data_IF_754506905659
#
_entry.id   IF_754506905659
#
_cell.length_a   1.000
_cell.length_b   1.000
_cell.length_c   1.000
_cell.angle_alpha   90.00
_cell.angle_beta   90.00
_cell.angle_gamma   90.00
#
_symmetry.space_group_name_H-M   'P 1'
#
loop_
_entity.id
_entity.type
_entity.pdbx_description
1 polymer ?
#
# COMPACT_ATOMS: atom_id res chain seq x y z
N UNK A 1 23.27 8.58 -2.04
CA UNK A 1 22.00 9.28 -1.00
C UNK A 1 22.78 10.11 0.31
N UNK A 2 22.31 11.19 0.63
CA UNK A 2 23.11 11.59 1.82
C UNK A 2 21.64 11.80 2.71
N UNK A 3 22.14 12.63 3.83
CA UNK A 3 20.92 12.65 5.24
C UNK A 3 19.98 13.22 4.75
N UNK A 4 19.94 14.39 4.19
CA UNK A 4 19.12 15.45 3.79
C UNK A 4 17.67 14.46 2.79
N UNK A 5 17.99 13.63 1.70
CA UNK A 5 17.78 13.05 1.02
C UNK A 5 16.97 11.61 1.20
N UNK A 6 17.72 11.28 2.52
CA UNK A 6 16.86 10.42 3.17
C UNK A 6 15.79 10.82 4.16
N UNK A 7 16.18 11.62 4.77
CA UNK A 7 14.72 12.76 5.32
C UNK A 7 14.08 12.74 4.21
N UNK A 8 14.16 13.45 3.42
CA UNK A 8 13.04 13.54 2.21
C UNK A 8 12.41 12.28 2.30
N UNK A 9 13.08 11.11 1.47
CA UNK A 9 12.03 9.90 1.54
C UNK A 9 11.36 9.49 2.63
N UNK A 10 12.18 9.60 3.69
CA UNK A 10 11.18 9.15 4.91
C UNK A 10 10.03 10.00 5.16
N UNK A 11 10.10 11.31 4.78
CA UNK A 11 8.55 12.33 4.97
C UNK A 11 8.08 11.74 3.67
N UNK A 12 8.40 11.66 2.77
CA UNK A 12 7.45 10.59 1.84
C UNK A 12 6.64 9.62 2.27
N UNK A 13 7.46 8.81 2.50
CA UNK A 13 6.95 7.62 2.70
C UNK A 13 5.83 7.89 3.61
N UNK A 14 6.20 8.35 4.84
CA UNK A 14 5.34 8.37 6.15
C UNK A 14 3.93 9.37 5.95
N UNK A 15 3.93 10.11 4.81
CA UNK A 15 2.95 10.94 4.63
C UNK A 15 1.97 10.21 3.53
N UNK A 16 2.45 9.54 2.61
CA UNK A 16 2.07 8.81 1.36
C UNK A 16 1.64 7.48 1.59
N UNK A 17 2.19 6.65 2.27
CA UNK A 17 2.03 5.11 2.74
C UNK A 17 0.50 5.10 3.11
N UNK A 18 -0.29 5.42 3.71
CA UNK A 18 -1.78 5.46 4.24
C UNK A 18 -2.95 6.20 3.61
N UNK A 19 -2.06 7.10 2.51
CA UNK A 19 -2.99 7.99 2.19
C UNK A 19 -3.60 7.31 0.32
N UNK A 20 -4.42 6.99 -0.52
CA UNK A 20 -4.64 6.65 -1.41
C UNK A 20 -3.93 6.87 -2.72
N UNK A 21 -2.60 7.38 -2.60
CA UNK A 21 -1.84 8.06 -3.44
C UNK A 21 -0.77 7.62 -3.88
N UNK A 22 -0.52 6.26 -3.82
CA UNK A 22 0.76 5.52 -3.88
C UNK A 22 2.04 5.97 -3.60
N UNK A 23 2.73 5.48 -2.40
CA UNK A 23 4.02 5.75 -1.90
C UNK A 23 4.64 5.43 -2.95
N UNK A 24 5.09 4.24 -3.34
CA UNK A 24 5.67 3.65 -4.83
C UNK A 24 6.28 4.92 -5.67
N UNK A 25 4.97 5.36 -6.43
CA UNK A 25 5.08 6.14 -7.23
C UNK A 25 5.75 7.79 -7.03
N UNK A 26 5.17 8.56 -5.75
CA UNK A 26 6.13 9.69 -5.23
C UNK A 26 7.39 9.42 -4.81
N UNK A 27 7.84 8.08 -4.00
CA UNK A 27 9.33 7.59 -3.71
C UNK A 27 10.11 7.69 -5.08
N UNK A 28 9.74 6.90 -6.53
CA UNK A 28 10.69 7.06 -7.66
C UNK A 28 10.62 8.30 -8.69
N UNK A 29 9.44 8.59 -7.99
CA UNK A 29 9.69 10.74 -8.96
C UNK A 29 10.59 11.55 -8.18
N UNK A 30 10.44 11.45 -6.77
CA UNK A 30 11.49 12.42 -6.04
C UNK A 30 12.73 11.58 -5.48
N UNK A 31 12.77 10.33 -5.96
CA UNK A 31 14.82 9.63 -6.02
C UNK A 31 14.85 9.99 -7.26
N UNK A 32 13.82 10.18 -8.43
CA UNK A 32 14.61 10.50 -9.89
C UNK A 32 14.89 11.69 -9.75
N UNK A 33 14.32 12.84 -9.29
CA UNK A 33 14.44 14.13 -9.44
C UNK A 33 15.86 14.76 -8.54
N UNK A 34 15.79 13.95 -7.55
CA UNK A 34 17.43 13.80 -6.73
C UNK A 34 18.24 13.56 -7.50
N UNK A 35 18.41 12.76 -8.43
CA UNK A 35 19.32 12.15 -9.30
C UNK A 35 19.90 10.74 -8.61
N UNK A 36 19.09 9.81 -7.59
CA UNK A 36 19.98 9.06 -6.82
C UNK A 36 18.83 7.60 -7.38
N UNK A 37 18.25 7.99 -8.09
CA UNK A 37 16.81 6.85 -8.40
C UNK A 37 17.28 5.33 -8.81
N UNK A 38 18.52 5.24 -9.90
CA UNK A 38 19.36 4.22 -10.10
C UNK A 38 20.16 3.25 -9.21
N UNK A 39 20.24 4.03 -8.34
CA UNK A 39 21.29 3.40 -7.35
C UNK A 39 20.32 2.26 -6.04
N UNK A 40 20.86 1.01 -6.41
CA UNK A 40 20.50 0.02 -5.67
C UNK A 40 20.38 -0.06 -4.26
N UNK A 41 21.37 1.02 -3.67
CA UNK A 41 21.45 1.12 -2.12
C UNK A 41 20.33 2.54 -1.88
N UNK A 42 19.52 2.63 -2.64
CA UNK A 42 18.44 3.91 -2.76
C UNK A 42 17.18 2.96 -2.62
N UNK A 43 16.87 2.09 -3.49
CA UNK A 43 15.96 1.05 -3.94
C UNK A 43 15.61 0.27 -2.79
N UNK A 44 16.83 -0.15 -2.33
CA UNK A 44 16.94 -1.16 -0.58
C UNK A 44 16.23 -0.01 0.89
N UNK A 45 16.67 1.30 0.62
CA UNK A 45 16.52 2.64 1.35
C UNK A 45 14.82 2.53 1.60
N UNK A 46 14.25 2.55 0.49
CA UNK A 46 13.04 3.03 -0.17
C UNK A 46 12.07 1.53 0.48
N UNK A 47 12.61 0.52 0.22
CA UNK A 47 12.15 -0.57 0.39
C UNK A 47 12.23 -0.52 2.42
N UNK A 48 12.93 -0.53 3.10
CA UNK A 48 13.45 -0.44 4.25
C UNK A 48 12.70 0.92 5.11
N UNK A 49 12.40 1.76 5.17
CA UNK A 49 12.05 2.42 5.17
C UNK A 49 10.65 2.73 5.44
N UNK A 50 9.64 1.33 4.62
CA UNK A 50 8.38 1.14 4.81
C UNK A 50 7.73 0.48 6.07
N UNK A 51 9.07 -0.15 6.57
CA UNK A 51 8.80 -0.54 8.29
C UNK A 51 8.95 0.17 9.58
N UNK A 52 9.11 1.20 8.84
CA UNK A 52 8.59 2.57 9.71
C UNK A 52 6.80 2.90 9.95
N UNK A 53 7.12 2.72 8.44
CA UNK A 53 5.22 2.94 8.38
C UNK A 53 3.72 1.60 8.78
N UNK A 54 4.74 0.69 8.60
CA UNK A 54 4.02 -0.07 9.32
C UNK A 54 4.56 -0.11 10.99
N UNK A 55 5.40 -0.36 11.75
CA UNK A 55 5.55 -0.03 12.73
C UNK A 55 3.93 1.42 13.42
N UNK A 56 4.05 2.17 12.15
CA UNK A 56 3.12 3.44 13.21
C UNK A 56 2.21 2.84 12.86
N UNK A 57 1.91 1.94 12.25
CA UNK A 57 0.35 1.17 12.20
C UNK A 57 0.46 0.35 13.06
N UNK A 58 0.99 -0.64 13.55
CA UNK A 58 1.32 -1.59 14.88
C UNK A 58 0.79 -0.61 16.13
N UNK A 59 1.53 0.42 16.12
CA UNK A 59 1.81 1.06 17.49
C UNK A 59 0.40 1.88 17.70
N UNK A 60 -0.32 2.73 16.67
CA UNK A 60 -1.37 3.09 16.42
C UNK A 60 -2.67 2.36 16.86
N UNK A 61 -2.55 0.92 16.59
CA UNK A 61 -3.69 -0.06 16.91
C UNK A 61 -3.01 -0.64 17.87
N UNK A 62 -2.01 -0.64 18.76
CA UNK A 62 -1.37 -1.63 19.47
C UNK A 62 -2.59 -2.77 20.60
N UNK A 63 -3.22 -1.85 21.34
CA UNK A 63 -4.04 -2.28 21.99
C UNK A 63 -4.92 -3.15 20.82
N UNK A 64 -5.38 -3.44 19.75
CA UNK A 64 -6.20 -4.47 18.79
C UNK A 64 -5.37 -5.55 18.29
N UNK A 65 -4.40 -4.63 17.51
CA UNK A 65 -3.15 -6.13 17.60
C UNK A 65 -2.66 -7.05 18.36
N UNK A 66 -2.40 -6.86 19.55
CA UNK A 66 -2.10 -7.63 20.85
C UNK A 66 -3.53 -8.17 21.48
N UNK A 67 -4.72 -7.78 20.93
CA UNK A 67 -6.26 -8.50 21.90
C UNK A 67 -6.09 -9.84 21.03
N UNK A 68 -5.29 -10.88 21.58
CA UNK A 68 -5.72 -11.99 20.95
C UNK A 68 -7.22 -12.71 21.12
N UNK A 69 -7.88 -12.39 21.92
CA UNK A 69 -8.95 -12.74 22.71
C UNK A 69 -10.22 -12.53 21.29
N UNK A 70 -9.55 -12.12 20.01
CA UNK A 70 -10.63 -11.38 19.20
C UNK A 70 -9.75 -12.23 17.95
N UNK A 71 -9.83 -13.59 17.84
CA UNK A 71 -9.10 -14.58 16.64
C UNK A 71 -10.07 -14.64 15.48
N UNK A 72 -11.56 -13.91 15.71
CA UNK A 72 -11.52 -13.71 14.74
C UNK A 72 -10.98 -12.42 13.22
N UNK A 73 -10.47 -11.15 14.08
CA UNK A 73 -9.56 -10.35 13.56
C UNK A 73 -8.33 -10.93 12.85
N UNK A 74 -7.87 -11.43 13.31
CA UNK A 74 -6.53 -12.23 12.04
C UNK A 74 -7.33 -13.41 11.40
N UNK A 75 -8.25 -13.83 11.40
CA UNK A 75 -8.79 -14.72 10.47
C UNK A 75 -8.76 -14.00 9.45
N UNK A 76 -9.63 -12.86 9.44
CA UNK A 76 -10.62 -11.92 8.55
C UNK A 76 -8.87 -11.45 8.01
N UNK A 77 -7.99 -10.97 8.28
CA UNK A 77 -6.23 -10.22 7.94
C UNK A 77 -6.15 -11.51 7.06
N UNK A 78 -6.24 -12.80 7.60
CA UNK A 78 -5.39 -13.81 6.53
C UNK A 78 -6.20 -13.91 5.15
N UNK A 79 -7.49 -14.16 5.67
CA UNK A 79 -8.31 -14.27 4.27
C UNK A 79 -8.30 -12.91 3.19
N UNK A 80 -8.07 -11.91 3.61
CA UNK A 80 -8.09 -10.56 2.72
C UNK A 80 -6.78 -10.65 2.28
N UNK A 81 -5.73 -11.32 2.98
CA UNK A 81 -4.18 -11.48 2.21
C UNK A 81 -3.65 -12.47 1.25
N UNK A 82 -4.59 -13.55 1.31
CA UNK A 82 -4.58 -14.61 0.35
C UNK A 82 -4.36 -14.53 -1.13
N UNK A 83 -5.83 -14.13 -1.58
CA UNK A 83 -5.67 -13.17 -2.88
C UNK A 83 -4.71 -12.28 -3.19
N UNK A 84 -4.16 -11.27 -2.82
CA UNK A 84 -2.81 -10.79 -2.81
C UNK A 84 -1.42 -11.44 -2.99
N UNK A 85 -1.52 -12.91 -2.22
CA UNK A 85 -0.28 -13.46 -2.06
C UNK A 85 -0.01 -14.35 -3.33
N UNK A 86 -1.39 -15.14 -3.62
CA UNK A 86 -1.13 -15.98 -4.71
C UNK A 86 -1.27 -15.27 -6.36
N UNK A 87 -2.01 -13.95 -6.33
CA UNK A 87 -1.73 -12.95 -7.49
C UNK A 87 -0.42 -12.67 -7.81
N UNK A 88 0.12 -11.78 -6.76
CA UNK A 88 1.43 -11.57 -6.35
C UNK A 88 2.92 -12.33 -7.11
N UNK A 89 2.46 -13.70 -6.32
CA UNK A 89 3.46 -14.69 -7.03
C UNK A 89 2.86 -15.12 -8.37
N UNK A 90 1.51 -15.15 -8.79
CA UNK A 90 1.76 -15.52 -10.06
C UNK A 90 2.09 -14.10 -11.40
N UNK A 91 2.26 -12.87 -11.15
CA UNK A 91 1.79 -11.68 -11.98
C UNK A 91 3.52 -11.57 -11.57
N UNK A 92 4.20 -11.94 -10.74
CA UNK A 92 5.44 -11.49 -10.02
C UNK A 92 6.50 -10.79 -11.40
N UNK A 93 7.00 -11.73 -12.46
CA UNK A 93 7.52 -11.37 -13.52
C UNK A 93 7.06 -9.84 -14.33
N UNK A 94 5.32 -10.39 -14.25
CA UNK A 94 4.96 -9.14 -15.19
C UNK A 94 4.77 -7.27 -14.41
N UNK A 95 5.04 -7.69 -12.87
CA UNK A 95 4.65 -6.33 -12.01
C UNK A 95 6.51 -5.62 -11.68
N UNK A 96 7.41 -6.80 -12.65
CA UNK A 96 9.17 -6.51 -12.12
C UNK A 96 9.48 -5.35 -13.26
N UNK A 97 8.51 -6.12 -14.43
CA UNK A 97 8.83 -5.62 -16.20
C UNK A 97 8.25 -4.16 -15.77
N UNK A 98 6.65 -4.12 -15.45
CA UNK A 98 6.09 -2.51 -15.29
C UNK A 98 6.59 -1.43 -14.33
N UNK A 99 6.94 -1.91 -13.17
CA UNK A 99 7.34 -0.96 -12.11
C UNK A 99 8.36 -0.39 -12.24
N UNK A 100 9.01 -0.94 -13.63
CA UNK A 100 10.67 -0.48 -13.71
C UNK A 100 10.40 0.91 -15.08
N UNK A 101 9.35 1.12 -15.19
CA UNK A 101 8.87 2.05 -16.51
C UNK A 101 8.07 3.36 -15.58
N UNK A 102 8.51 4.80 -15.58
CA UNK A 102 7.67 5.58 -15.10
C UNK A 102 6.83 6.08 -15.47
N UNK A 103 6.68 6.12 -16.63
CA UNK A 103 5.66 6.59 -17.40
C UNK A 103 4.39 5.65 -17.14
N UNK A 104 4.49 4.48 -16.67
CA UNK A 104 3.52 3.33 -16.85
C UNK A 104 2.95 3.51 -15.29
N UNK A 105 3.84 3.90 -14.45
CA UNK A 105 3.55 3.99 -13.27
C UNK A 105 2.94 5.68 -13.40
N UNK A 106 2.97 6.62 -13.93
CA UNK A 106 2.08 7.51 -13.98
C UNK A 106 0.77 7.47 -14.47
N UNK A 107 0.84 7.02 -15.41
CA UNK A 107 -0.73 6.18 -15.96
C UNK A 107 -1.47 5.36 -15.06
N UNK A 108 -1.00 4.59 -14.09
CA UNK A 108 -1.65 3.87 -13.32
C UNK A 108 -2.02 5.08 -12.01
N UNK A 109 -1.11 5.79 -12.04
CA UNK A 109 -1.70 7.09 -10.48
C UNK A 109 -2.48 7.73 -11.21
N UNK A 110 -2.60 8.47 -12.35
CA UNK A 110 -3.47 9.30 -13.10
C UNK A 110 -5.33 8.41 -13.23
N UNK A 111 -5.01 6.99 -13.94
CA UNK A 111 -6.07 6.35 -13.55
C UNK A 111 -6.17 6.26 -12.11
N UNK A 112 -5.48 5.63 -11.31
CA UNK A 112 -6.29 5.26 -9.97
C UNK A 112 -7.05 6.54 -9.23
N UNK A 113 -6.51 7.84 -9.72
CA UNK A 113 -6.93 9.00 -8.89
C UNK A 113 -8.11 9.46 -9.56
N UNK A 114 -8.63 9.39 -11.01
CA UNK A 114 -9.38 9.03 -11.73
C UNK A 114 -10.64 8.42 -10.97
N UNK A 115 -10.43 7.13 -11.29
CA UNK A 115 -11.62 6.14 -10.13
C UNK A 115 -11.77 6.73 -8.63
N UNK A 116 -10.92 6.97 -7.58
CA UNK A 116 -11.35 7.53 -6.51
C UNK A 116 -11.83 8.86 -6.63
N UNK A 117 -11.80 9.93 -7.46
CA UNK A 117 -12.91 10.99 -7.65
C UNK A 117 -13.88 10.09 -7.76
N UNK A 118 -14.58 9.46 -8.62
CA UNK A 118 -15.58 8.93 -9.15
C UNK A 118 -16.67 8.22 -7.63
N UNK A 119 -15.57 7.13 -7.16
CA UNK A 119 -15.97 6.13 -6.41
C UNK A 119 -17.05 5.73 -5.46
N UNK A 120 -17.02 7.12 -4.55
CA UNK A 120 -18.07 7.54 -3.50
C UNK A 120 -19.37 7.86 -4.20
N UNK A 121 -19.79 8.01 -5.81
CA UNK A 121 -20.94 7.88 -6.12
C UNK A 121 -21.19 6.65 -6.49
N UNK A 122 -20.58 5.44 -6.29
CA UNK A 122 -20.98 4.40 -6.82
C UNK A 122 -21.31 3.54 -5.05
N UNK A 123 -20.56 4.49 -4.15
CA UNK A 123 -20.65 3.56 -2.44
C UNK A 123 -21.56 4.39 -1.75
N UNK A 124 -23.12 5.46 -2.14
CA UNK A 124 -23.74 6.00 -1.28
C UNK A 124 -24.55 5.54 -0.04
N UNK A 125 -24.45 4.35 0.37
CA UNK A 125 -25.34 3.52 1.01
C UNK A 125 -24.03 2.28 2.15
N UNK A 126 -23.36 2.94 2.98
CA UNK A 126 -22.50 2.41 3.95
C UNK A 126 -23.39 1.09 4.42
N UNK A 127 -23.65 -0.22 4.33
CA UNK A 127 -24.06 -0.74 5.16
C UNK A 127 -23.31 -1.50 6.49
N UNK A 128 -22.02 -1.07 6.23
CA UNK A 128 -21.10 -1.80 7.83
C UNK A 128 -20.61 -0.21 8.30
N UNK A 129 -20.59 -0.34 9.68
CA UNK A 129 -20.38 1.15 10.25
C UNK A 129 -19.03 1.17 11.04
N UNK A 130 -19.16 -0.31 11.17
CA UNK A 130 -17.99 -0.50 12.04
C UNK A 130 -17.74 -2.07 11.29
N UNK A 131 -15.61 -2.15 11.80
CA UNK A 131 -15.00 -3.36 11.46
C UNK A 131 -15.50 -4.53 11.81
N UNK A 132 -16.44 -4.88 13.25
CA UNK A 132 -15.87 -5.83 13.62
C UNK A 132 -17.41 -6.64 12.89
N UNK A 133 -18.70 -6.07 12.00
CA UNK A 133 -18.99 -6.64 11.22
C UNK A 133 -18.93 -6.85 10.01
N UNK A 134 -17.78 -6.98 9.51
CA UNK A 134 -17.15 -7.23 8.30
C UNK A 134 -17.00 -9.01 8.56
N UNK A 135 -18.00 -9.31 7.60
CA UNK A 135 -18.23 -10.65 6.92
C UNK A 135 -16.85 -11.46 6.41
N UNK A 136 -16.66 -12.95 6.87
CA UNK A 136 -15.70 -13.32 5.69
C UNK A 136 -15.23 -13.08 4.32
N UNK A 137 -16.66 -12.99 4.03
CA UNK A 137 -16.90 -13.31 2.24
C UNK A 137 -16.34 -11.61 2.03
N UNK A 138 -16.95 -10.77 2.83
CA UNK A 138 -16.84 -9.01 2.49
C UNK A 138 -14.89 -9.21 2.71
N UNK A 139 -14.31 -9.46 3.92
CA UNK A 139 -12.78 -9.45 3.70
C UNK A 139 -12.23 -10.05 2.54
N UNK A 140 -12.33 -11.09 2.41
CA UNK A 140 -11.98 -11.80 1.00
C UNK A 140 -12.27 -10.72 -0.39
N UNK A 141 -13.23 -10.30 -0.74
CA UNK A 141 -13.29 -9.13 -1.47
C UNK A 141 -12.50 -8.80 -1.30
N UNK A 142 -12.19 -7.31 -0.18
CA UNK A 142 -11.08 -6.72 -0.06
C UNK A 142 -9.86 -7.43 -0.49
N UNK A 143 -9.36 -8.63 -0.26
CA UNK A 143 -8.42 -9.03 -1.05
C UNK A 143 -8.60 -9.56 -2.36
N UNK A 144 -9.38 -9.74 -2.65
CA UNK A 144 -9.46 -9.61 -4.74
C UNK A 144 -8.99 -8.18 -5.16
N UNK A 145 -9.66 -6.58 -4.55
CA UNK A 145 -8.87 -5.48 -5.06
C UNK A 145 -7.68 -5.19 -4.43
N UNK A 146 -7.10 -5.65 -3.34
CA UNK A 146 -5.68 -5.52 -3.06
C UNK A 146 -5.24 -5.90 -4.47
N UNK A 147 -5.54 -7.21 -5.05
CA UNK A 147 -4.45 -7.95 -6.38
C UNK A 147 -4.37 -6.01 -7.08
N UNK A 148 -4.93 -5.55 -6.92
CA UNK A 148 -4.81 -4.03 -7.69
C UNK A 148 -3.72 -3.22 -7.40
N UNK A 149 -3.58 -3.32 -6.14
CA UNK A 149 -2.37 -2.94 -5.04
C UNK A 149 -1.00 -2.94 -5.42
#
# INVERSE_FOLDING_TARGET
MDYIQAFILAVIEGLTEFLPVSSTGHMVIASSFMGIGNDDFVKLYEVAIQLGAIIAVVVLYWKKFFDFSKWQFYLKLIIAVIPALIFGKLLNDFIDDKLGNPIFIAIVLLVGGIILLFIDKLFKKPEISEEVNISNLTAFKIGCFQVLA
#
